data_IF_929271914264
#
_entry.id   IF_929271914264
#
_cell.length_a   1.000
_cell.length_b   1.000
_cell.length_c   1.000
_cell.angle_alpha   90.00
_cell.angle_beta   90.00
_cell.angle_gamma   90.00
#
_symmetry.space_group_name_H-M   'P 1'
#
loop_
_entity.id
_entity.type
_entity.pdbx_description
1 polymer ?
#
# COMPACT_ATOMS: atom_id res chain seq x y z
N UNK A 1 0.79 -33.65 -4.88
CA UNK A 1 -0.25 -32.66 -3.86
C UNK A 1 0.45 -33.02 -2.74
N UNK A 2 0.72 -31.59 -2.03
CA UNK A 2 1.61 -31.11 -1.23
C UNK A 2 0.12 -30.79 0.09
N UNK A 3 -0.36 -31.51 0.90
CA UNK A 3 -1.59 -31.23 1.58
C UNK A 3 -0.74 -29.92 2.84
N UNK A 4 -1.07 -28.46 2.66
CA UNK A 4 -0.18 -27.51 3.45
C UNK A 4 -1.08 -27.59 4.28
N UNK A 5 -0.43 -27.90 5.93
CA UNK A 5 -1.90 -27.90 7.03
C UNK A 5 -2.12 -26.52 7.59
N UNK A 6 -2.74 -26.60 8.42
CA UNK A 6 -2.96 -25.23 9.22
C UNK A 6 -1.91 -24.68 9.77
N UNK A 7 -0.62 -25.85 10.38
CA UNK A 7 0.22 -25.12 10.72
C UNK A 7 1.61 -24.60 9.98
N UNK A 8 1.66 -24.86 8.57
CA UNK A 8 2.26 -24.26 7.92
C UNK A 8 1.95 -22.90 7.36
N UNK A 9 0.67 -22.43 7.32
CA UNK A 9 -0.29 -20.96 7.45
C UNK A 9 0.07 -20.18 8.35
N UNK A 10 0.05 -20.76 10.07
CA UNK A 10 0.52 -20.43 10.70
C UNK A 10 2.18 -19.69 10.73
N UNK A 11 3.12 -20.29 10.85
CA UNK A 11 4.55 -20.60 10.64
C UNK A 11 4.59 -18.98 9.45
N UNK A 12 3.61 -19.39 8.25
CA UNK A 12 3.91 -18.25 7.04
C UNK A 12 3.51 -17.46 7.59
N UNK A 13 2.30 -17.08 8.11
CA UNK A 13 1.93 -15.32 8.98
C UNK A 13 2.67 -14.83 10.05
N UNK A 14 3.52 -15.50 10.49
CA UNK A 14 4.45 -14.84 11.68
C UNK A 14 5.74 -14.74 10.74
N UNK A 15 5.96 -15.13 9.63
CA UNK A 15 7.04 -14.60 9.28
C UNK A 15 7.16 -12.86 8.32
N UNK A 16 8.18 -12.12 8.26
CA UNK A 16 7.87 -10.49 7.51
C UNK A 16 6.96 -10.75 6.76
N UNK A 17 7.45 -11.66 5.48
CA UNK A 17 6.70 -12.33 4.62
C UNK A 17 4.95 -12.13 4.76
N UNK A 18 4.92 -13.12 5.66
CA UNK A 18 3.18 -13.30 6.16
C UNK A 18 2.40 -12.04 7.15
N UNK A 19 3.38 -10.64 7.22
CA UNK A 19 2.31 -9.63 7.83
C UNK A 19 3.17 -10.20 9.70
N UNK A 20 4.09 -10.92 10.01
CA UNK A 20 4.74 -10.31 10.98
C UNK A 20 4.20 -10.52 12.26
N UNK A 21 3.10 -11.19 11.77
CA UNK A 21 1.83 -11.48 13.41
C UNK A 21 2.39 -12.30 14.01
N UNK A 22 2.18 -12.39 15.51
CA UNK A 22 2.51 -13.37 16.40
C UNK A 22 1.96 -14.55 16.55
N UNK A 23 1.86 -15.66 17.17
CA UNK A 23 1.52 -17.05 16.98
C UNK A 23 -0.07 -16.77 17.33
N UNK A 24 -0.28 -15.59 17.82
CA UNK A 24 -1.43 -15.74 18.95
C UNK A 24 -2.51 -15.43 17.44
N UNK A 25 -2.05 -14.49 16.56
CA UNK A 25 -2.70 -13.36 16.19
C UNK A 25 -2.77 -14.50 14.02
N UNK A 26 -2.18 -15.10 14.25
CA UNK A 26 -2.07 -16.23 12.92
C UNK A 26 -2.33 -17.62 13.40
N UNK A 27 -2.50 -18.10 14.77
CA UNK A 27 -3.59 -18.93 14.71
C UNK A 27 -5.15 -18.62 14.42
N UNK A 28 -4.91 -16.86 15.26
CA UNK A 28 -6.74 -16.99 15.30
C UNK A 28 -7.32 -16.48 13.59
N UNK A 29 -6.27 -15.84 12.92
CA UNK A 29 -6.76 -15.52 11.69
C UNK A 29 -6.76 -17.00 10.48
N UNK A 30 -5.84 -18.04 10.67
CA UNK A 30 -6.19 -19.11 10.38
C UNK A 30 -7.42 -19.83 11.13
N UNK A 31 -7.90 -19.66 11.96
CA UNK A 31 -8.54 -20.50 12.55
C UNK A 31 -10.53 -19.82 12.33
N UNK A 32 -10.03 -18.29 12.30
CA UNK A 32 -11.67 -17.76 11.65
C UNK A 32 -11.52 -18.12 10.45
N UNK A 33 -10.81 -18.83 9.50
CA UNK A 33 -10.66 -19.27 8.00
C UNK A 33 -11.46 -20.50 8.32
N UNK A 34 -11.76 -21.30 9.21
CA UNK A 34 -12.29 -22.96 8.83
C UNK A 34 -13.71 -22.89 9.16
N UNK A 35 -14.26 -21.83 10.05
CA UNK A 35 -16.09 -21.44 9.69
C UNK A 35 -16.85 -20.29 9.36
N UNK A 36 -16.01 -19.79 8.29
CA UNK A 36 -17.01 -18.68 7.34
C UNK A 36 -17.10 -19.49 5.82
N UNK A 37 -18.37 -20.22 6.18
CA UNK A 37 -19.36 -20.94 5.24
C UNK A 37 -20.06 -19.39 4.72
N UNK A 38 -20.19 -18.52 3.42
CA UNK A 38 -20.02 -17.66 3.19
C UNK A 38 -21.84 -17.79 3.42
N UNK A 39 -22.32 -16.83 4.62
CA UNK A 39 -23.97 -16.43 4.55
C UNK A 39 -24.37 -15.84 3.18
N UNK A 40 -24.58 -16.54 2.54
CA UNK A 40 -25.73 -16.31 1.80
C UNK A 40 -26.80 -16.47 1.95
N UNK A 41 -27.69 -15.20 1.72
CA UNK A 41 -29.08 -15.14 2.00
C UNK A 41 -30.01 -16.28 1.44
N UNK A 42 -30.73 -17.10 2.24
CA UNK A 42 -31.35 -17.88 1.96
C UNK A 42 -32.65 -17.27 2.07
N UNK A 43 -33.44 -17.33 0.74
CA UNK A 43 -34.72 -16.79 0.78
C UNK A 43 -35.43 -17.72 1.49
N UNK A 44 -36.50 -16.91 2.07
CA UNK A 44 -37.31 -16.57 3.45
C UNK A 44 -38.08 -18.21 3.27
N UNK A 45 -37.72 -19.09 4.40
CA UNK A 45 -38.74 -20.07 4.40
C UNK A 45 -37.95 -21.15 5.03
N UNK A 46 -37.82 -21.94 6.39
CA UNK A 46 -38.23 -22.62 6.88
C UNK A 46 -37.05 -23.22 8.29
N UNK A 47 -37.61 -22.26 9.31
CA UNK A 47 -37.41 -23.02 11.17
C UNK A 47 -36.20 -22.82 11.79
N UNK A 48 -36.76 -21.44 13.12
CA UNK A 48 -36.44 -21.43 14.06
C UNK A 48 -36.36 -22.25 14.87
N UNK A 49 -35.54 -22.71 16.23
CA UNK A 49 -35.64 -23.54 17.39
C UNK A 49 -36.19 -22.54 18.10
N UNK A 50 -37.36 -23.31 19.03
CA UNK A 50 -38.65 -22.53 19.79
C UNK A 50 -38.03 -22.47 21.40
N UNK A 51 -36.21 -22.76 21.40
CA UNK A 51 -36.16 -23.09 22.97
C UNK A 51 -35.30 -21.34 23.63
N UNK A 52 -34.81 -20.27 22.96
CA UNK A 52 -33.98 -19.60 23.69
C UNK A 52 -33.80 -18.13 23.10
N UNK A 53 -34.90 -17.78 22.36
CA UNK A 53 -34.79 -16.43 21.62
C UNK A 53 -33.68 -14.89 22.23
N UNK A 54 -32.61 -15.81 21.65
CA UNK A 54 -31.21 -14.74 22.21
C UNK A 54 -30.52 -14.99 21.13
N UNK A 55 -29.72 -13.85 20.64
CA UNK A 55 -28.88 -13.90 19.61
C UNK A 55 -27.30 -14.04 19.84
N UNK A 56 -26.52 -14.85 19.78
CA UNK A 56 -25.15 -15.19 20.69
C UNK A 56 -24.20 -14.20 19.81
N UNK A 57 -23.40 -13.18 20.11
CA UNK A 57 -22.72 -12.51 20.06
C UNK A 57 -22.16 -11.96 21.07
N UNK A 58 -20.73 -12.10 21.66
CA UNK A 58 -20.14 -11.29 22.61
C UNK A 58 -19.63 -12.11 24.16
N UNK A 59 -18.86 -12.35 24.72
CA UNK A 59 -18.46 -11.85 26.16
C UNK A 59 -17.17 -11.74 26.12
N UNK A 60 -16.61 -10.28 26.91
CA UNK A 60 -15.24 -9.86 26.91
C UNK A 60 -14.67 -10.70 28.15
N UNK A 61 -13.80 -10.79 28.72
CA UNK A 61 -12.44 -9.96 29.22
C UNK A 61 -11.01 -10.75 29.23
N UNK A 62 -10.43 -9.79 28.93
CA UNK A 62 -9.42 -8.80 29.23
C UNK A 62 -8.53 -7.96 28.58
N UNK A 63 -8.57 -6.21 28.80
CA UNK A 63 -7.56 -5.42 28.07
C UNK A 63 -6.96 -4.90 29.28
N UNK A 64 -5.55 -3.97 29.63
CA UNK A 64 -5.28 -3.36 30.22
C UNK A 64 -4.25 -2.27 29.95
N UNK A 65 -4.63 -1.49 29.75
CA UNK A 65 -3.91 0.28 30.23
C UNK A 65 -2.89 0.47 28.98
N UNK A 66 -2.19 1.81 28.76
CA UNK A 66 -2.51 2.95 28.93
C UNK A 66 -1.66 4.13 28.06
N UNK A 67 -2.05 5.48 28.03
CA UNK A 67 -1.78 6.27 26.55
C UNK A 67 -1.47 7.69 27.36
N UNK A 68 0.02 8.22 27.20
CA UNK A 68 0.43 9.73 27.17
C UNK A 68 -0.48 10.39 26.33
N UNK A 69 -0.53 11.96 27.15
CA UNK A 69 -0.69 13.13 26.89
C UNK A 69 -0.42 14.77 26.53
N UNK A 70 -1.44 15.34 25.55
CA UNK A 70 -0.97 16.15 24.48
C UNK A 70 -0.07 17.50 25.55
N UNK A 71 0.42 17.93 24.52
CA UNK A 71 0.96 19.53 25.26
C UNK A 71 0.40 20.88 24.61
N UNK A 72 0.42 21.96 25.45
CA UNK A 72 0.09 23.42 25.81
C UNK A 72 0.76 24.10 24.94
N UNK A 73 -0.08 25.67 24.81
CA UNK A 73 0.02 26.74 23.98
C UNK A 73 0.53 28.01 24.28
N UNK A 74 1.39 29.09 23.96
CA UNK A 74 2.06 30.33 24.70
C UNK A 74 1.20 31.47 23.93
N UNK A 75 1.63 32.69 24.49
CA UNK A 75 0.85 33.69 24.66
C UNK A 75 0.78 34.64 23.77
N UNK A 76 0.39 36.04 24.04
CA UNK A 76 -0.76 36.78 22.73
C UNK A 76 0.00 38.34 22.28
N UNK A 77 0.12 39.31 21.62
CA UNK A 77 0.94 39.46 20.49
C UNK A 77 1.38 40.58 20.36
N UNK A 78 2.33 40.81 19.86
CA UNK A 78 2.98 42.24 19.10
C UNK A 78 2.95 42.37 17.48
N UNK A 79 2.08 42.68 17.12
CA UNK A 79 1.74 42.49 15.39
C UNK A 79 1.21 41.11 14.96
N UNK A 80 1.17 41.26 13.60
CA UNK A 80 0.62 39.98 12.84
C UNK A 80 1.92 38.72 12.98
N UNK A 81 0.82 38.22 13.43
CA UNK A 81 2.74 36.51 14.06
C UNK A 81 3.24 36.77 15.05
N UNK A 82 3.27 37.53 15.85
CA UNK A 82 3.83 37.69 17.24
C UNK A 82 5.08 37.79 17.12
N UNK A 83 5.78 38.45 15.65
CA UNK A 83 7.09 38.23 15.90
C UNK A 83 7.75 39.17 14.68
N UNK A 84 8.37 40.33 15.73
CA UNK A 84 9.29 41.23 14.33
C UNK A 84 9.62 41.12 13.72
N UNK A 85 9.92 40.15 13.10
CA UNK A 85 10.71 39.77 11.92
C UNK A 85 9.54 39.80 10.51
N UNK A 86 8.44 39.57 10.94
CA UNK A 86 6.99 39.66 9.87
C UNK A 86 7.04 41.06 10.14
N UNK A 87 7.15 41.75 9.39
CA UNK A 87 7.46 42.89 8.65
C UNK A 87 6.00 42.92 7.87
N UNK A 88 5.42 44.32 7.88
CA UNK A 88 4.59 44.52 6.61
C UNK A 88 4.99 44.31 5.05
N UNK A 89 6.16 44.38 4.77
CA UNK A 89 7.13 44.36 3.76
C UNK A 89 7.11 42.87 3.37
N UNK A 90 7.37 41.95 4.10
CA UNK A 90 7.40 40.69 3.90
C UNK A 90 5.89 40.13 4.00
N UNK A 91 4.72 40.81 4.80
CA UNK A 91 3.75 40.01 4.28
C UNK A 91 2.82 40.34 2.92
N UNK A 92 3.42 41.44 2.18
CA UNK A 92 3.40 42.01 0.92
C UNK A 92 4.19 40.76 0.04
N UNK A 93 4.60 40.12 -0.17
CA UNK A 93 5.68 39.30 -0.78
C UNK A 93 4.95 38.41 -1.45
N UNK A 94 5.00 38.06 -2.23
CA UNK A 94 4.18 36.91 -3.08
C UNK A 94 5.43 35.78 -3.84
N UNK A 95 5.14 35.22 -2.66
CA UNK A 95 5.88 33.33 -3.05
C UNK A 95 5.57 33.01 -4.06
N UNK A 96 4.32 33.19 -4.69
CA UNK A 96 4.12 32.63 -6.17
C UNK A 96 3.02 33.54 -7.01
N UNK A 97 2.64 33.75 -8.26
CA UNK A 97 1.72 34.49 -8.88
C UNK A 97 0.91 35.14 -8.31
N UNK A 98 0.08 34.10 -7.18
CA UNK A 98 -1.53 34.33 -7.12
C UNK A 98 -1.62 34.59 -5.74
N UNK A 99 -1.01 35.03 -4.70
CA UNK A 99 -1.12 35.49 -3.28
C UNK A 99 0.56 35.75 -2.57
N UNK A 100 0.30 36.75 -1.45
CA UNK A 100 1.01 37.35 -0.75
C UNK A 100 0.95 36.34 0.44
N UNK A 101 2.36 36.53 1.02
CA UNK A 101 2.01 35.78 1.79
C UNK A 101 1.31 36.08 3.14
N UNK A 102 0.91 37.43 3.49
CA UNK A 102 -0.16 38.21 4.04
C UNK A 102 -1.43 37.41 4.13
N UNK A 103 -1.60 37.16 2.54
CA UNK A 103 -3.19 36.63 2.17
C UNK A 103 -3.38 35.63 2.12
N UNK A 104 -2.00 34.60 1.75
CA UNK A 104 -1.99 33.34 2.46
C UNK A 104 -2.11 32.97 3.87
N UNK A 105 -1.59 33.84 4.25
CA UNK A 105 -2.27 33.69 6.35
C UNK A 105 -3.55 33.95 6.64
N UNK A 106 -3.95 34.85 5.90
CA UNK A 106 -5.37 35.25 6.00
C UNK A 106 -6.27 34.28 5.70
N UNK A 107 -5.78 33.53 4.38
CA UNK A 107 -6.46 32.40 3.72
C UNK A 107 -6.48 30.97 4.89
N UNK A 108 -5.48 30.66 5.31
CA UNK A 108 -5.23 29.50 6.42
C UNK A 108 -6.56 30.40 7.70
N UNK A 109 -5.98 31.54 8.06
CA UNK A 109 -6.88 32.30 8.89
C UNK A 109 -8.60 31.69 8.80
N UNK A 110 -9.08 32.19 7.02
CA UNK A 110 -10.49 32.36 7.55
C UNK A 110 -11.03 31.18 7.11
N UNK A 111 -9.90 30.09 6.01
CA UNK A 111 -10.77 28.86 5.66
C UNK A 111 -10.33 27.74 6.20
N UNK A 112 -9.11 27.28 6.82
CA UNK A 112 -8.68 26.73 7.60
C UNK A 112 -8.75 26.81 8.92
N UNK A 113 -9.70 27.48 10.01
CA UNK A 113 -9.93 27.87 10.79
C UNK A 113 -8.53 28.47 12.16
N UNK A 114 -7.47 28.08 11.61
CA UNK A 114 -6.06 28.10 12.56
C UNK A 114 -6.00 29.15 13.07
N UNK A 115 -5.20 29.53 13.91
CA UNK A 115 -4.82 30.51 14.82
C UNK A 115 -3.79 31.57 14.54
N UNK A 116 -3.77 32.51 14.06
CA UNK A 116 -2.74 33.22 13.45
C UNK A 116 -1.47 32.99 13.61
N UNK A 117 -0.82 32.31 14.52
CA UNK A 117 0.44 32.22 14.70
C UNK A 117 0.61 31.08 13.81
N UNK A 118 -0.44 30.18 14.30
CA UNK A 118 -0.17 28.79 13.08
C UNK A 118 -0.23 28.87 11.94
N UNK A 119 -1.47 29.73 11.50
CA UNK A 119 -1.28 30.20 10.03
C UNK A 119 -0.07 30.94 9.69
N UNK A 120 0.84 31.63 10.45
CA UNK A 120 2.18 32.28 10.20
C UNK A 120 3.09 31.26 10.26
N UNK A 121 3.18 30.39 10.95
CA UNK A 121 3.51 29.06 11.24
C UNK A 121 3.77 28.38 9.96
N UNK A 122 2.63 27.93 9.05
CA UNK A 122 2.84 26.96 8.84
C UNK A 122 2.91 27.84 7.10
N UNK A 123 2.73 29.04 6.62
CA UNK A 123 3.40 29.73 5.39
C UNK A 123 4.51 29.79 5.75
N UNK A 124 4.96 30.43 7.02
CA UNK A 124 6.68 30.39 6.80
C UNK A 124 7.27 29.36 6.47
N UNK A 125 6.85 28.03 6.70
CA UNK A 125 7.17 26.48 6.52
C UNK A 125 6.91 26.12 4.92
N UNK A 126 5.81 26.43 4.60
CA UNK A 126 5.51 26.55 2.95
C UNK A 126 6.70 27.61 2.22
N UNK A 127 7.00 28.39 2.65
CA UNK A 127 7.97 29.26 2.09
C UNK A 127 8.67 30.27 2.57
N UNK A 128 9.60 29.18 3.18
CA UNK A 128 11.26 29.31 3.58
C UNK A 128 11.84 30.47 3.70
N UNK A 129 12.18 30.26 2.41
CA UNK A 129 12.98 31.78 1.43
C UNK A 129 12.36 33.35 1.81
N UNK A 130 11.25 33.17 2.00
CA UNK A 130 10.11 34.21 0.98
C UNK A 130 9.37 35.02 2.20
N UNK A 131 8.42 33.82 2.91
CA UNK A 131 7.78 34.01 4.08
C UNK A 131 8.11 33.90 5.33
N UNK A 132 9.77 33.36 5.25
CA UNK A 132 10.21 32.65 6.93
C UNK A 132 10.28 33.28 7.79
N UNK A 133 10.14 34.98 7.55
CA UNK A 133 10.67 36.04 8.19
C UNK A 133 9.17 35.99 9.27
N UNK A 134 8.21 34.92 8.91
CA UNK A 134 6.90 35.32 9.86
C UNK A 134 6.43 33.79 10.24
N UNK A 135 7.95 33.33 10.78
CA UNK A 135 7.90 32.04 11.63
C UNK A 135 7.92 32.61 13.12
N UNK A 136 6.48 32.27 13.89
CA UNK A 136 6.47 33.08 15.34
C UNK A 136 7.77 31.61 16.21
N UNK A 137 8.31 30.24 15.82
CA UNK A 137 8.83 29.44 16.00
C UNK A 137 9.86 29.11 15.78
N UNK A 138 10.46 30.21 14.97
CA UNK A 138 11.40 29.74 13.96
C UNK A 138 11.50 28.77 12.57
N UNK A 139 12.38 28.86 11.65
CA UNK A 139 12.05 27.77 10.97
C UNK A 139 13.36 26.87 11.13
N UNK A 140 12.78 25.27 10.65
CA UNK A 140 14.08 24.25 10.52
C UNK A 140 14.77 24.40 10.08
N UNK A 141 16.41 24.04 10.57
CA UNK A 141 17.63 24.09 9.57
C UNK A 141 17.21 23.45 8.49
N UNK A 142 18.08 24.69 7.45
CA UNK A 142 17.93 23.96 6.03
C UNK A 142 18.67 22.01 6.02
N UNK A 143 18.05 20.85 5.41
CA UNK A 143 18.65 20.07 5.65
C UNK A 143 19.86 20.13 4.54
N UNK A 144 20.97 19.05 5.14
CA UNK A 144 21.91 19.14 3.90
C UNK A 144 21.52 18.45 2.17
N UNK A 145 22.17 18.67 1.73
CA UNK A 145 21.44 17.68 0.31
C UNK A 145 21.55 16.46 0.41
N UNK A 146 20.49 16.34 -0.12
CA UNK A 146 20.12 14.20 -0.03
C UNK A 146 20.97 13.90 -1.09
N UNK A 147 21.63 12.12 -0.06
CA UNK A 147 22.46 11.26 -0.84
C UNK A 147 21.13 10.83 -2.27
N UNK A 148 22.08 10.24 -3.14
CA UNK A 148 20.82 9.50 -3.95
C UNK A 148 19.72 8.69 -3.17
N UNK A 149 18.93 9.37 -4.08
CA UNK A 149 17.73 9.01 -3.21
C UNK A 149 17.33 7.64 -3.94
N UNK A 150 16.21 6.62 -2.89
CA UNK A 150 15.75 5.15 -3.79
C UNK A 150 15.12 5.18 -5.03
N UNK A 151 15.88 4.24 -6.01
CA UNK A 151 14.86 4.23 -7.16
C UNK A 151 13.96 2.85 -7.31
N UNK A 152 12.45 3.18 -7.67
CA UNK A 152 11.91 2.47 -7.98
C UNK A 152 11.17 2.24 -9.30
N UNK A 153 11.60 1.03 -10.22
CA UNK A 153 10.28 0.94 -11.20
C UNK A 153 9.37 -0.24 -10.94
N UNK A 154 7.93 0.07 -11.32
CA UNK A 154 7.36 -0.86 -10.80
C UNK A 154 6.53 -0.75 -12.46
N UNK A 155 6.44 -2.69 -13.12
CA UNK A 155 5.81 -3.12 -14.28
C UNK A 155 4.26 -3.93 -13.41
N UNK A 156 3.61 -3.34 -14.07
CA UNK A 156 2.26 -3.80 -13.62
C UNK A 156 1.37 -3.41 -14.67
N UNK A 157 -0.10 -3.42 -14.18
CA UNK A 157 -1.27 -2.63 -14.65
C UNK A 157 -2.33 -2.26 -13.87
N UNK A 158 -3.40 -2.38 -14.05
CA UNK A 158 -4.54 -1.20 -13.55
C UNK A 158 -4.82 -1.47 -11.93
N UNK A 159 -3.90 -2.61 -11.20
CA UNK A 159 -3.71 -2.95 -9.88
C UNK A 159 -2.67 -1.77 -8.86
N UNK A 160 -1.85 -1.57 -10.51
CA UNK A 160 -0.60 -0.68 -10.04
C UNK A 160 -1.19 1.15 -10.16
N UNK A 161 -1.95 1.64 -11.48
CA UNK A 161 -2.11 2.76 -11.78
C UNK A 161 -3.74 3.61 -11.19
N UNK A 162 -4.69 2.97 -10.85
CA UNK A 162 -5.94 3.26 -10.57
C UNK A 162 -5.47 3.52 -9.03
N UNK A 163 -6.46 4.08 -8.76
CA UNK A 163 -6.69 5.57 -7.24
C UNK A 163 -5.35 5.60 -7.35
N UNK A 164 -5.11 6.57 -7.73
CA UNK A 164 -3.93 7.67 -8.33
C UNK A 164 -2.81 6.86 -8.16
N UNK A 165 -2.25 5.79 -8.03
CA UNK A 165 -0.97 4.90 -8.46
C UNK A 165 -0.27 4.32 -7.36
N UNK A 166 -0.10 3.39 -7.22
CA UNK A 166 0.38 2.79 -6.25
C UNK A 166 1.99 3.37 -6.17
N UNK A 167 2.37 4.24 -7.28
CA UNK A 167 4.07 4.77 -7.69
C UNK A 167 3.59 6.29 -6.90
N UNK A 168 2.85 6.53 -7.18
CA UNK A 168 2.21 7.68 -6.90
C UNK A 168 2.40 8.12 -5.02
N UNK A 169 1.75 7.19 -4.64
CA UNK A 169 1.69 6.97 -3.20
C UNK A 169 2.94 6.73 -2.07
N UNK A 170 3.51 6.20 -3.21
CA UNK A 170 5.02 5.52 -3.03
C UNK A 170 6.28 6.37 -2.93
N UNK A 171 6.11 7.56 -4.07
CA UNK A 171 6.74 8.28 -4.33
C UNK A 171 6.40 9.28 -3.20
N UNK A 172 5.04 9.61 -2.75
CA UNK A 172 4.93 10.64 -1.37
C UNK A 172 5.39 10.50 -0.49
N UNK A 173 5.62 9.07 -0.16
CA UNK A 173 5.98 7.97 1.29
C UNK A 173 7.70 8.53 1.32
N UNK A 174 8.59 8.14 0.24
CA UNK A 174 9.68 7.84 -0.15
C UNK A 174 10.28 9.90 0.22
N UNK A 175 9.35 10.12 -0.95
CA UNK A 175 10.12 11.64 -0.58
C UNK A 175 9.62 12.01 1.14
N UNK A 176 8.62 11.96 1.77
CA UNK A 176 8.31 12.51 2.72
C UNK A 176 9.54 12.04 4.01
N UNK A 177 10.41 10.86 3.63
CA UNK A 177 11.27 10.11 4.66
C UNK A 177 12.64 11.11 4.25
N UNK A 178 12.19 12.29 3.36
CA UNK A 178 13.74 13.11 3.33
C UNK A 178 14.67 12.62 1.82
N UNK A 179 13.93 11.46 1.64
CA UNK A 179 14.80 11.14 0.10
C UNK A 179 14.66 11.62 -0.98
N UNK A 180 15.01 11.79 -1.90
CA UNK A 180 14.89 12.37 -3.67
C UNK A 180 15.01 11.48 -4.27
N UNK A 181 13.53 10.33 -3.93
CA UNK A 181 13.36 8.77 -4.50
C UNK A 181 12.90 8.80 -6.31
N UNK A 182 13.16 8.67 -7.25
CA UNK A 182 12.89 7.72 -8.53
C UNK A 182 12.13 6.64 -8.53
N UNK A 183 10.65 7.05 -8.74
CA UNK A 183 9.57 6.02 -8.78
C UNK A 183 8.95 5.64 -10.11
N UNK A 184 8.85 5.29 -11.27
CA UNK A 184 9.05 5.41 -12.52
C UNK A 184 7.46 4.15 -12.24
N UNK A 185 6.88 3.87 -13.30
CA UNK A 185 5.46 2.61 -13.59
C UNK A 185 5.60 2.41 -14.74
N UNK A 186 5.04 1.53 -15.35
CA UNK A 186 5.31 1.36 -16.72
C UNK A 186 3.97 0.80 -16.79
N UNK A 187 2.95 0.71 -17.09
CA UNK A 187 1.56 -0.13 -16.96
C UNK A 187 0.72 0.03 -17.95
N UNK A 188 0.72 -1.58 -18.30
CA UNK A 188 -0.87 -1.49 -19.41
C UNK A 188 -2.15 -2.29 -19.03
N UNK A 189 -3.35 -1.57 -19.13
CA UNK A 189 -4.71 -2.19 -18.00
C UNK A 189 -4.51 -3.98 -18.81
N UNK A 190 -4.68 -4.65 -17.92
CA UNK A 190 -4.81 -6.58 -17.78
C UNK A 190 -3.24 -7.15 -18.30
N UNK A 191 -2.01 -6.16 -18.22
CA UNK A 191 -0.64 -6.91 -18.97
C UNK A 191 -0.09 -8.24 -17.58
N UNK A 192 0.24 -8.87 -18.13
CA UNK A 192 0.61 -10.48 -17.23
C UNK A 192 2.04 -10.00 -17.22
N UNK A 193 2.62 -10.68 -16.25
CA UNK A 193 4.30 -10.88 -16.74
C UNK A 193 4.74 -11.32 -17.83
N UNK A 194 4.27 -11.97 -18.74
CA UNK A 194 4.18 -12.66 -19.87
C UNK A 194 4.32 -11.55 -20.56
N UNK A 195 3.48 -10.42 -20.52
CA UNK A 195 3.40 -9.46 -21.29
C UNK A 195 4.88 -8.01 -21.03
N UNK A 196 5.06 -7.97 -19.96
CA UNK A 196 6.17 -7.12 -19.03
C UNK A 196 7.51 -7.97 -19.72
N UNK A 197 7.53 -9.38 -20.23
CA UNK A 197 8.90 -9.91 -20.66
C UNK A 197 9.28 -9.60 -21.57
N UNK A 198 8.17 -9.59 -22.84
CA UNK A 198 7.95 -9.10 -24.32
C UNK A 198 8.74 -7.70 -24.59
N UNK A 199 7.95 -7.14 -23.42
CA UNK A 199 8.73 -5.36 -24.05
C UNK A 199 10.23 -5.43 -23.62
N UNK A 200 10.36 -6.17 -22.12
CA UNK A 200 12.14 -5.83 -21.58
C UNK A 200 12.94 -6.82 -22.51
N UNK A 201 12.08 -7.65 -23.40
CA UNK A 201 12.97 -8.00 -24.66
C UNK A 201 13.21 -7.77 -25.87
N UNK A 202 12.54 -6.57 -25.99
CA UNK A 202 12.55 -5.56 -27.50
C UNK A 202 13.36 -4.64 -27.13
N UNK A 203 14.01 -4.53 -27.78
CA UNK A 203 15.63 -2.96 -27.43
C UNK A 203 15.08 -2.09 -27.44
N UNK A 204 13.77 -1.78 -28.32
CA UNK A 204 13.38 -0.36 -28.57
C UNK A 204 12.05 0.12 -27.56
N UNK A 205 11.29 -0.59 -26.87
CA UNK A 205 10.88 -0.71 -25.33
C UNK A 205 10.81 0.18 -24.39
N UNK A 206 10.22 0.55 -24.03
CA UNK A 206 10.22 1.57 -22.64
C UNK A 206 10.83 0.61 -21.74
N UNK A 207 10.35 -0.35 -21.58
CA UNK A 207 10.45 -1.60 -20.12
C UNK A 207 11.97 -1.93 -20.61
N UNK A 208 12.30 -1.99 -21.74
CA UNK A 208 13.98 -2.61 -22.20
C UNK A 208 14.80 -0.92 -21.80
N UNK A 209 14.31 -0.23 -21.77
CA UNK A 209 15.37 1.56 -21.77
C UNK A 209 15.46 1.80 -20.36
N UNK A 210 14.03 1.42 -19.32
CA UNK A 210 13.54 1.79 -18.19
C UNK A 210 14.61 0.72 -17.25
N UNK A 211 14.33 -0.40 -17.57
CA UNK A 211 15.53 -1.42 -16.67
C UNK A 211 16.55 -1.30 -17.09
N UNK A 212 17.39 -0.48 -17.92
CA UNK A 212 18.47 -0.04 -18.18
C UNK A 212 19.16 1.26 -16.97
N UNK A 213 18.02 2.11 -16.78
CA UNK A 213 17.95 3.19 -16.32
C UNK A 213 18.73 3.24 -14.65
N UNK A 214 19.32 2.33 -13.67
CA UNK A 214 19.70 2.06 -12.89
C UNK A 214 18.94 2.48 -11.71
N UNK A 215 17.81 1.65 -11.90
CA UNK A 215 16.87 1.13 -10.79
C UNK A 215 17.25 0.12 -9.31
N UNK A 216 16.98 0.58 -8.16
CA UNK A 216 17.92 -0.33 -6.95
C UNK A 216 16.25 -1.32 -7.02
N UNK A 217 15.58 -0.97 -7.34
CA UNK A 217 14.25 -2.10 -6.98
C UNK A 217 13.11 -2.25 -8.30
N UNK A 218 12.70 -3.31 -8.85
CA UNK A 218 11.86 -3.74 -9.72
C UNK A 218 10.51 -4.36 -9.40
N UNK A 219 9.66 -3.67 -9.13
CA UNK A 219 8.57 -4.14 -8.88
C UNK A 219 7.74 -5.01 -9.92
N UNK A 220 7.60 -6.12 -9.62
CA UNK A 220 6.48 -7.07 -10.27
C UNK A 220 5.29 -7.47 -10.51
N UNK A 221 4.27 -6.85 -10.54
CA UNK A 221 2.67 -7.57 -10.27
C UNK A 221 2.29 -7.88 -11.77
N UNK A 222 1.65 -9.31 -11.70
CA UNK A 222 1.16 -10.29 -12.25
C UNK A 222 -0.34 -9.56 -12.50
N UNK A 223 -1.11 -10.40 -13.60
CA UNK A 223 -2.47 -10.13 -13.58
C UNK A 223 -3.02 -11.14 -12.70
N UNK A 224 -3.69 -10.02 -11.49
CA UNK A 224 -4.91 -10.42 -10.31
C UNK A 224 -4.94 -11.63 -10.42
N UNK A 225 -5.79 -12.30 -11.23
CA UNK A 225 -6.04 -13.73 -10.98
C UNK A 225 -5.15 -14.97 -11.69
N UNK A 226 -4.04 -15.21 -12.23
CA UNK A 226 -3.04 -15.75 -12.64
C UNK A 226 -2.13 -16.09 -11.71
N UNK A 227 -1.99 -15.68 -10.70
CA UNK A 227 -1.25 -16.33 -9.56
C UNK A 227 -1.76 -17.29 -8.95
N UNK A 228 -3.23 -16.95 -8.70
CA UNK A 228 -3.99 -17.77 -7.65
C UNK A 228 -4.29 -19.21 -8.32
N UNK A 229 -3.96 -19.29 -9.85
CA UNK A 229 -4.69 -20.82 -10.78
C UNK A 229 -3.09 -21.63 -10.63
N UNK A 230 -2.04 -20.98 -10.04
CA UNK A 230 -1.50 -22.48 -9.54
C UNK A 230 -1.60 -23.20 -8.70
N UNK A 231 -2.60 -23.82 -8.67
CA UNK A 231 -2.87 -24.22 -7.59
C UNK A 231 -4.25 -24.91 -7.47
N UNK A 232 -4.63 -25.55 -8.77
CA UNK A 232 -5.98 -25.81 -9.17
C UNK A 232 -5.76 -26.90 -10.31
N UNK A 233 -5.20 -26.90 -11.09
CA UNK A 233 -4.70 -27.15 -11.89
C UNK A 233 -3.07 -27.69 -12.74
N UNK A 234 -2.70 -28.55 -12.91
CA UNK A 234 -1.47 -28.90 -13.42
C UNK A 234 -1.08 -28.21 -14.60
N UNK A 235 -1.95 -27.76 -15.13
CA UNK A 235 -1.86 -27.43 -16.93
C UNK A 235 -2.78 -26.01 -17.08
N UNK A 236 -2.37 -24.93 -16.43
CA UNK A 236 -2.85 -23.40 -16.72
C UNK A 236 -1.73 -22.54 -17.31
N UNK A 237 -2.25 -22.37 -18.67
CA UNK A 237 -1.25 -21.88 -19.40
C UNK A 237 -0.52 -20.63 -19.31
N UNK A 238 -1.53 -19.68 -18.71
CA UNK A 238 -1.40 -18.28 -18.49
C UNK A 238 0.07 -18.28 -16.92
N UNK A 239 -0.48 -18.99 -16.28
CA UNK A 239 0.18 -19.22 -15.07
C UNK A 239 1.96 -19.85 -15.71
N UNK A 240 1.41 -20.73 -16.33
CA UNK A 240 3.23 -21.29 -16.88
C UNK A 240 3.70 -20.24 -17.84
N UNK A 241 3.22 -19.89 -18.68
CA UNK A 241 3.31 -18.54 -19.47
C UNK A 241 4.09 -17.04 -18.64
N UNK A 242 3.17 -16.79 -17.37
CA UNK A 242 4.01 -15.92 -16.18
C UNK A 242 5.12 -16.54 -15.45
N UNK A 243 5.18 -17.52 -15.27
CA UNK A 243 6.32 -18.47 -14.37
C UNK A 243 7.66 -18.45 -15.46
N UNK A 244 7.30 -18.72 -16.60
CA UNK A 244 8.53 -18.66 -17.64
C UNK A 244 9.07 -17.17 -17.67
N UNK A 245 8.24 -16.41 -17.94
CA UNK A 245 8.37 -14.81 -17.87
C UNK A 245 9.01 -14.27 -16.66
N UNK A 246 8.45 -14.67 -15.64
CA UNK A 246 9.18 -14.20 -14.28
C UNK A 246 10.46 -14.75 -14.45
N UNK A 247 10.75 -15.71 -14.47
CA UNK A 247 12.52 -16.51 -14.33
C UNK A 247 13.30 -15.65 -15.07
N UNK A 248 12.94 -14.91 -16.54
CA UNK A 248 13.35 -14.50 -17.91
C UNK A 248 13.95 -12.52 -17.17
N UNK A 249 12.67 -12.00 -16.58
CA UNK A 249 12.38 -11.19 -15.73
C UNK A 249 13.54 -10.79 -15.02
N UNK A 250 13.45 -11.87 -13.84
CA UNK A 250 14.54 -11.75 -12.79
C UNK A 250 16.13 -11.55 -12.98
N UNK A 251 16.39 -12.61 -14.10
CA UNK A 251 17.47 -12.83 -14.72
C UNK A 251 17.78 -11.45 -15.17
N UNK A 252 16.49 -10.72 -16.34
CA UNK A 252 16.92 -9.38 -16.55
C UNK A 252 17.37 -8.44 -15.28
N UNK A 253 16.50 -8.21 -14.29
CA UNK A 253 16.70 -7.53 -12.66
C UNK A 253 18.18 -7.39 -12.51
N UNK A 254 18.51 -8.62 -12.11
CA UNK A 254 19.94 -9.22 -11.52
C UNK A 254 20.64 -8.96 -12.34
N UNK A 255 20.44 -8.52 -14.02
CA UNK A 255 21.89 -8.13 -14.93
C UNK A 255 21.84 -7.00 -14.42
N UNK A 256 20.85 -5.74 -14.39
CA UNK A 256 20.60 -4.63 -14.50
C UNK A 256 21.43 -3.71 -12.91
N UNK A 257 21.60 -4.96 -12.05
CA UNK A 257 21.88 -4.73 -10.68
C UNK A 257 20.88 -4.34 -9.88
N UNK A 258 19.66 -4.52 -9.65
CA UNK A 258 18.23 -4.57 -9.02
C UNK A 258 17.61 -5.50 -7.89
N UNK A 259 17.45 -5.39 -7.32
CA UNK A 259 16.21 -6.49 -6.62
C UNK A 259 15.08 -6.16 -7.41
N UNK A 260 14.58 -8.11 -6.92
CA UNK A 260 13.11 -8.34 -7.53
C UNK A 260 12.32 -7.75 -6.75
N UNK A 261 11.36 -7.55 -6.85
CA UNK A 261 10.11 -7.18 -5.81
C UNK A 261 9.11 -7.75 -6.61
N UNK A 262 8.26 -8.28 -5.93
CA UNK A 262 6.79 -9.58 -6.31
C UNK A 262 5.63 -8.74 -5.43
N UNK A 263 5.01 -7.90 -6.65
CA UNK A 263 3.74 -7.47 -5.57
C UNK A 263 2.69 -8.16 -5.96
N UNK A 264 2.44 -8.82 -4.49
CA UNK A 264 1.58 -9.91 -4.09
C UNK A 264 0.23 -9.13 -4.12
N UNK A 265 -0.72 -8.80 -5.31
CA UNK A 265 -1.69 -8.69 -5.16
C UNK A 265 -3.11 -8.95 -4.37
N UNK A 266 -4.19 -8.94 -4.28
CA UNK A 266 -5.49 -9.71 -3.30
C UNK A 266 -6.36 -10.32 -4.56
N UNK A 267 -7.17 -11.02 -3.53
CA UNK A 267 -8.37 -11.67 -3.34
C UNK A 267 -9.33 -10.65 -4.24
N UNK A 268 -10.53 -10.74 -5.50
CA UNK A 268 -11.41 -9.78 -5.47
C UNK A 268 -13.12 -10.48 -4.56
N UNK A 269 -13.72 -9.81 -4.51
CA UNK A 269 -15.12 -9.76 -3.48
C UNK A 269 -16.17 -10.72 -4.03
N UNK A 270 -15.20 -11.73 -5.75
CA UNK A 270 -15.94 -12.81 -5.97
C UNK A 270 -17.10 -12.71 -6.84
N UNK A 271 -18.12 -13.46 -7.90
CA UNK A 271 -18.91 -14.00 -7.89
C UNK A 271 -19.37 -15.52 -8.27
N UNK A 272 -20.65 -15.79 -7.94
CA UNK A 272 -21.30 -16.96 -7.66
C UNK A 272 -20.67 -17.98 -8.71
N UNK A 273 -20.86 -17.28 -9.76
CA UNK A 273 -20.73 -17.89 -11.43
C UNK A 273 -19.37 -18.14 -11.21
N UNK A 274 -18.29 -18.47 -10.14
CA UNK A 274 -17.17 -18.71 -11.07
C UNK A 274 -16.51 -19.87 -10.39
N UNK A 275 -15.43 -20.48 -10.28
CA UNK A 275 -14.67 -21.73 -9.47
C UNK A 275 -14.76 -21.18 -7.96
N UNK A 276 -15.04 -22.32 -6.81
CA UNK A 276 -14.94 -21.79 -5.70
C UNK A 276 -13.58 -21.41 -5.05
N UNK A 277 -12.80 -21.41 -5.47
CA UNK A 277 -11.40 -20.30 -4.83
C UNK A 277 -11.67 -19.07 -5.52
N UNK A 278 -12.44 -18.60 -6.19
CA UNK A 278 -12.61 -17.57 -6.97
C UNK A 278 -14.34 -16.66 -6.23
N UNK A 279 -15.14 -17.45 -5.60
CA UNK A 279 -16.25 -16.98 -4.94
C UNK A 279 -16.26 -15.78 -4.18
N UNK A 280 -15.49 -15.50 -3.16
CA UNK A 280 -15.04 -14.94 -2.07
C UNK A 280 -13.89 -14.62 -2.43
N UNK A 281 -13.55 -13.13 -1.32
CA UNK A 281 -12.66 -12.37 -0.92
C UNK A 281 -11.44 -13.43 -0.48
N UNK A 282 -11.63 -14.16 0.18
CA UNK A 282 -10.74 -14.77 1.19
C UNK A 282 -10.01 -16.15 0.59
N UNK A 283 -10.62 -16.72 -0.25
CA UNK A 283 -10.23 -18.11 -0.66
C UNK A 283 -9.50 -17.85 -2.35
N UNK A 284 -9.57 -16.53 -2.45
CA UNK A 284 -9.07 -15.87 -3.34
C UNK A 284 -7.57 -15.38 -3.02
N UNK A 285 -7.88 -14.71 -2.30
CA UNK A 285 -6.67 -14.28 -1.31
C UNK A 285 -5.80 -15.41 -0.72
N UNK A 286 -6.07 -16.62 -0.41
CA UNK A 286 -5.16 -17.64 -0.13
C UNK A 286 -4.50 -18.10 -1.25
N UNK A 287 -5.33 -18.02 -2.75
CA UNK A 287 -4.56 -19.05 -4.02
C UNK A 287 -3.83 -17.83 -4.50
N UNK A 288 -3.86 -16.50 -4.18
CA UNK A 288 -3.25 -15.43 -4.81
C UNK A 288 -1.88 -15.51 -4.05
N UNK A 289 -1.71 -15.16 -2.86
CA UNK A 289 -0.76 -15.64 -1.49
C UNK A 289 0.15 -16.70 -1.89
N UNK A 290 -0.12 -18.02 -2.34
CA UNK A 290 0.29 -19.07 -2.41
C UNK A 290 0.98 -19.13 -4.04
N UNK A 291 0.37 -18.43 -5.11
CA UNK A 291 0.66 -18.16 -6.06
C UNK A 291 2.27 -17.39 -6.44
N UNK A 292 2.01 -16.31 -5.48
CA UNK A 292 3.16 -15.34 -5.31
C UNK A 292 4.31 -16.03 -4.55
N UNK A 293 3.84 -17.12 -3.65
CA UNK A 293 5.30 -17.85 -2.66
C UNK A 293 5.87 -19.09 -4.16
N UNK A 294 4.81 -19.43 -4.68
CA UNK A 294 5.80 -20.15 -5.90
C UNK A 294 6.49 -19.88 -7.11
N UNK A 295 6.08 -18.39 -6.74
CA UNK A 295 6.48 -17.60 -7.89
C UNK A 295 7.89 -17.03 -7.09
N UNK A 296 8.15 -16.23 -6.44
CA UNK A 296 9.02 -16.55 -5.19
C UNK A 296 10.42 -17.78 -5.26
N UNK A 297 9.43 -18.65 -5.18
CA UNK A 297 10.24 -20.11 -4.78
C UNK A 297 11.30 -20.65 -6.43
N UNK A 298 10.75 -20.20 -7.50
CA UNK A 298 11.24 -20.24 -8.86
C UNK A 298 12.41 -19.37 -8.86
N UNK A 299 12.61 -18.34 -7.93
CA UNK A 299 13.93 -17.53 -8.92
C UNK A 299 14.16 -17.50 -7.45
N UNK A 300 14.17 -17.93 -6.28
CA UNK A 300 15.13 -17.98 -5.44
C UNK A 300 16.23 -18.81 -5.60
N UNK A 301 17.60 -18.61 -5.13
CA UNK A 301 18.81 -19.14 -5.43
C UNK A 301 19.50 -19.12 -4.58
N UNK A 302 20.47 -19.71 -4.39
CA UNK A 302 21.47 -19.36 -3.08
C UNK A 302 22.49 -18.47 -2.97
N UNK A 303 22.36 -17.32 -1.80
CA UNK A 303 22.55 -16.07 -1.91
C UNK A 303 21.29 -15.02 -2.46
N UNK A 304 20.33 -15.16 -3.31
CA UNK A 304 19.71 -14.70 -3.86
C UNK A 304 17.74 -14.89 -3.84
N UNK A 305 17.36 -13.82 -2.81
CA UNK A 305 15.68 -14.33 -2.88
C UNK A 305 15.15 -13.16 -3.53
N UNK A 306 13.97 -13.10 -4.04
CA UNK A 306 12.84 -12.15 -4.33
C UNK A 306 12.54 -11.37 -2.86
N UNK A 307 11.78 -10.03 -2.92
CA UNK A 307 11.09 -9.25 -2.06
C UNK A 307 9.93 -9.69 -2.14
N UNK A 308 8.74 -10.21 -1.45
CA UNK A 308 7.96 -10.21 -1.35
C UNK A 308 6.69 -9.17 -0.74
N UNK A 309 6.17 -7.99 -1.63
CA UNK A 309 5.08 -7.06 -1.25
C UNK A 309 3.70 -7.36 -0.92
N UNK A 310 3.37 -7.90 0.61
CA UNK A 310 2.46 -8.86 0.62
C UNK A 310 0.92 -7.69 0.78
N UNK A 311 0.91 -7.68 -0.24
CA UNK A 311 -0.53 -6.43 -0.42
C UNK A 311 -1.45 -7.42 -0.15
N UNK A 312 -1.98 -8.29 -0.63
CA UNK A 312 -3.34 -9.08 -0.38
C UNK A 312 -3.20 -10.05 1.03
N UNK A 313 -1.93 -9.94 1.99
CA UNK A 313 -2.29 -10.18 3.59
C UNK A 313 -2.94 -8.70 4.42
N UNK A 314 -2.11 -7.50 3.86
CA UNK A 314 -2.67 -6.50 3.96
C UNK A 314 -4.00 -6.05 3.73
N UNK A 315 -4.48 -6.26 2.93
CA UNK A 315 -5.91 -6.02 2.64
C UNK A 315 -7.05 -7.35 3.35
N UNK A 316 -6.71 -8.68 3.63
CA UNK A 316 -6.69 -9.84 4.69
C UNK A 316 -6.93 -9.20 6.19
N UNK A 317 -5.84 -8.10 6.85
CA UNK A 317 -5.39 -7.62 7.89
C UNK A 317 -7.09 -7.04 8.13
N UNK A 318 -7.14 -5.87 7.48
CA UNK A 318 -8.24 -4.98 7.44
C UNK A 318 -9.49 -5.73 7.39
N UNK A 319 -10.24 -6.44 6.50
CA UNK A 319 -10.76 -7.25 6.23
C UNK A 319 -11.36 -8.80 7.95
N UNK A 320 -10.62 -8.70 8.65
CA UNK A 320 -10.77 -9.06 9.77
C UNK A 320 -10.79 -8.30 11.33
N UNK A 321 -10.05 -7.34 10.67
CA UNK A 321 -10.05 -6.17 11.86
C UNK A 321 -10.79 -5.13 11.93
N UNK A 322 -11.17 -4.76 10.85
CA UNK A 322 -12.23 -3.37 10.87
C UNK A 322 -13.62 -3.64 9.29
N UNK A 323 -14.46 -4.14 9.86
CA UNK A 323 -15.73 -4.16 8.56
C UNK A 323 -16.11 -3.21 7.98
N UNK A 324 -15.92 -1.81 8.94
CA UNK A 324 -16.52 -0.84 7.94
C UNK A 324 -15.63 -0.01 7.52
N UNK A 325 -14.09 0.12 7.84
CA UNK A 325 -12.88 0.47 6.63
C UNK A 325 -13.35 -1.35 5.85
N UNK A 326 -13.06 -2.34 5.90
CA UNK A 326 -13.56 -2.91 4.42
C UNK A 326 -14.53 -3.01 3.95
N UNK A 327 -15.33 -2.50 4.42
CA UNK A 327 -16.66 -2.11 3.35
C UNK A 327 -16.31 -1.14 2.79
N UNK A 328 -15.54 0.11 2.76
CA UNK A 328 -15.26 1.29 2.36
C UNK A 328 -14.38 1.02 1.54
N UNK A 329 -13.22 -0.12 1.73
CA UNK A 329 -12.58 -0.42 0.75
C UNK A 329 -12.63 -1.59 -0.10
N UNK A 330 -13.42 -2.31 -0.12
CA UNK A 330 -14.37 -3.20 -0.94
C UNK A 330 -15.30 -2.90 -1.98
N UNK A 331 -15.61 -1.03 -2.03
CA UNK A 331 -16.28 -0.87 -2.75
C UNK A 331 -15.36 -0.40 -4.18
N UNK A 332 -13.90 -0.20 -4.00
CA UNK A 332 -12.66 0.12 -4.33
C UNK A 332 -12.36 -1.30 -4.74
N UNK A 333 -12.40 -2.20 -4.91
CA UNK A 333 -12.12 -3.46 -5.04
C UNK A 333 -13.25 -4.18 -6.20
N UNK A 334 -14.11 -3.66 -6.42
CA UNK A 334 -15.67 -3.96 -7.47
C UNK A 334 -15.22 -2.48 -8.64
N UNK A 335 -13.85 -1.76 -8.59
CA UNK A 335 -13.89 -1.48 -9.55
C UNK A 335 -12.39 -1.22 -10.78
N UNK A 336 -11.86 -2.32 -10.00
CA UNK A 336 -10.43 -2.89 -11.00
C UNK A 336 -10.49 -4.10 -11.91
#
# INVERSE_FOLDING_TARGET
MATYSCGARIEWKQTMAGGALSLAEAKQLVAEKQFVADEIPVPTGANADPATDEPYWVSETLCGQERPPACSAPPPPVGRCGVSSCTATVLATTPTESATCGGRIAWVEDVEGKSEPSACQQVAEEFPEVCGGCAPFGLPPLPPSPPPGLAVLMMGNSYTYYNGGVNGVLLQLLAALGDSPRVQALTKGGSSLNYHWQEVSSPSSGHHVALASGFDFVVLQDRSDIPSRCCYTDQDEDFEASTRALVQLDAAIKEAGATTVLYQTWGRRGSLNRPPHFQSFLPMNDAVEEGYRRYASLITTDGRAPIIAPVGSAFELVYGADRDLWAKAAEALASV
#
